data_IF_878864094244
#
_entry.id   IF_878864094244
#
_cell.length_a   1.000
_cell.length_b   1.000
_cell.length_c   1.000
_cell.angle_alpha   90.00
_cell.angle_beta   90.00
_cell.angle_gamma   90.00
#
_symmetry.space_group_name_H-M   'P 1'
#
loop_
_entity.id
_entity.type
_entity.pdbx_description
1 polymer ?
#
# COMPACT_ATOMS: atom_id res chain seq x y z
N UNK A 1 -1.70 4.08 -4.08
CA UNK A 1 -1.00 5.48 -2.80
C UNK A 1 -0.45 6.25 -3.58
N UNK A 2 0.61 5.81 -5.00
CA UNK A 2 0.96 6.98 -6.13
C UNK A 2 -0.17 7.71 -5.99
N UNK A 3 -1.05 7.25 -7.13
CA UNK A 3 -1.63 8.17 -7.67
C UNK A 3 -2.29 9.21 -6.78
N UNK A 4 -2.93 8.77 -5.09
CA UNK A 4 -3.47 9.51 -4.06
C UNK A 4 -2.73 10.30 -3.42
N UNK A 5 -1.06 9.88 -3.25
CA UNK A 5 -0.07 11.23 -3.36
C UNK A 5 0.08 12.47 -4.18
N UNK A 6 0.26 11.97 -5.32
CA UNK A 6 0.34 12.82 -6.23
C UNK A 6 -1.15 14.05 -6.14
N UNK A 7 -2.08 13.56 -5.99
CA UNK A 7 -3.63 14.23 -5.80
C UNK A 7 -3.66 14.99 -4.71
N UNK A 8 -2.81 14.26 -3.81
CA UNK A 8 -2.82 15.58 -2.39
C UNK A 8 -1.38 16.75 -2.52
N UNK A 9 -0.62 16.09 -3.36
CA UNK A 9 0.01 17.12 -3.90
C UNK A 9 -0.31 18.17 -4.75
N UNK A 10 -1.48 18.32 -5.41
CA UNK A 10 -2.12 19.14 -6.22
C UNK A 10 -3.35 19.82 -4.79
N UNK A 11 -3.47 19.09 -4.16
CA UNK A 11 -4.32 19.67 -3.37
C UNK A 11 -5.32 19.35 -3.81
N UNK A 12 -6.07 17.81 -4.52
CA UNK A 12 -7.09 17.60 -4.83
C UNK A 12 -7.19 15.68 -3.65
N UNK A 13 -8.98 16.02 -3.94
CA UNK A 13 -9.16 14.57 -3.13
C UNK A 13 -8.72 13.09 -3.90
N UNK A 14 -8.35 12.32 -3.22
CA UNK A 14 -8.26 10.94 -4.22
C UNK A 14 -9.77 10.15 -4.10
N UNK A 15 -10.38 10.04 -5.60
CA UNK A 15 -11.52 10.03 -5.67
C UNK A 15 -11.60 8.53 -6.36
N UNK A 16 -12.58 7.57 -6.32
CA UNK A 16 -13.28 6.13 -6.51
C UNK A 16 -11.73 5.35 -6.96
N UNK A 17 -11.06 5.95 -6.14
CA UNK A 17 -9.45 4.71 -5.66
C UNK A 17 -8.94 5.43 -7.93
N UNK A 18 -9.14 6.58 -8.12
CA UNK A 18 -8.67 7.52 -9.62
C UNK A 18 -9.54 6.52 -10.76
N UNK A 19 -10.70 6.19 -10.32
CA UNK A 19 -11.57 5.52 -11.59
C UNK A 19 -11.99 6.32 -11.84
N UNK A 20 -12.99 6.64 -13.04
CA UNK A 20 -14.03 7.43 -13.48
C UNK A 20 -15.56 7.40 -12.16
N UNK A 21 -15.99 8.54 -11.64
CA UNK A 21 -17.10 8.90 -11.29
C UNK A 21 -18.73 8.01 -12.18
N UNK A 22 -18.23 7.90 -12.89
CA UNK A 22 -19.14 7.41 -14.22
C UNK A 22 -19.48 5.84 -13.74
N UNK A 23 -18.67 5.05 -12.97
CA UNK A 23 -18.74 3.67 -13.04
C UNK A 23 -19.11 3.49 -11.47
N UNK A 24 -19.74 4.33 -10.61
CA UNK A 24 -19.93 4.50 -9.21
C UNK A 24 -21.20 3.65 -9.53
N UNK A 25 -22.41 4.17 -10.35
CA UNK A 25 -23.77 3.34 -9.82
C UNK A 25 -24.08 2.02 -10.25
N UNK A 26 -22.81 1.72 -11.47
CA UNK A 26 -22.61 0.29 -11.60
C UNK A 26 -21.87 -0.54 -10.58
N UNK A 27 -21.00 -0.39 -9.62
CA UNK A 27 -20.64 -0.76 -8.37
C UNK A 27 -21.42 -0.91 -7.42
N UNK A 28 -22.65 0.44 -7.31
CA UNK A 28 -23.60 0.33 -6.17
C UNK A 28 -24.93 -0.71 -6.54
N UNK A 29 -24.87 -0.79 -7.78
CA UNK A 29 -25.95 -2.04 -8.06
C UNK A 29 -25.44 -3.39 -7.75
N UNK A 30 -24.14 -3.30 -7.82
CA UNK A 30 -23.73 -4.89 -7.38
C UNK A 30 -23.90 -5.23 -6.14
N UNK A 31 -24.62 -4.25 -5.15
CA UNK A 31 -25.14 -4.66 -4.03
C UNK A 31 -26.36 -5.45 -3.81
N UNK A 32 -27.24 -5.44 -5.09
CA UNK A 32 -28.32 -6.29 -5.29
C UNK A 32 -27.83 -7.67 -5.92
N UNK A 33 -26.91 -7.84 -6.15
CA UNK A 33 -26.69 -9.16 -6.40
C UNK A 33 -26.30 -10.12 -5.31
N UNK A 34 -26.92 -11.21 -5.18
CA UNK A 34 -26.62 -12.70 -4.19
C UNK A 34 -25.19 -12.54 -3.79
N UNK A 35 -24.40 -12.77 -2.18
CA UNK A 35 -22.84 -13.18 -2.10
C UNK A 35 -22.47 -13.53 -3.56
N UNK A 36 -22.47 -15.14 -3.96
CA UNK A 36 -21.87 -15.75 -4.61
C UNK A 36 -21.76 -15.21 -6.09
N UNK A 37 -22.87 -14.75 -6.33
CA UNK A 37 -22.54 -13.83 -8.14
C UNK A 37 -21.69 -12.73 -7.38
N UNK A 38 -22.13 -12.03 -6.20
CA UNK A 38 -21.33 -10.60 -6.46
C UNK A 38 -19.44 -10.77 -7.02
N UNK A 39 -19.31 -11.68 -5.73
CA UNK A 39 -17.93 -12.61 -5.93
C UNK A 39 -17.34 -12.63 -7.27
N UNK A 40 -18.63 -13.69 -7.95
CA UNK A 40 -17.86 -14.15 -9.48
C UNK A 40 -18.05 -12.70 -10.17
N UNK A 41 -18.97 -11.75 -10.39
CA UNK A 41 -18.38 -10.38 -10.94
C UNK A 41 -17.01 -9.63 -10.48
N UNK A 42 -16.80 -9.70 -9.19
CA UNK A 42 -15.66 -9.00 -8.57
C UNK A 42 -14.50 -9.85 -9.27
N UNK A 43 -14.45 -11.49 -9.33
CA UNK A 43 -13.20 -11.71 -9.65
C UNK A 43 -13.28 -11.48 -11.25
N UNK A 44 -14.14 -11.77 -11.97
CA UNK A 44 -14.66 -11.51 -13.18
C UNK A 44 -13.91 -10.29 -13.76
N UNK A 45 -13.81 -8.74 -13.12
CA UNK A 45 -13.72 -7.88 -12.84
C UNK A 45 -12.33 -7.81 -12.73
N UNK A 46 -11.68 -8.20 -11.76
CA UNK A 46 -10.42 -8.32 -11.45
C UNK A 46 -9.77 -9.10 -12.05
N UNK A 47 -10.13 -9.83 -12.98
CA UNK A 47 -9.48 -11.25 -13.79
C UNK A 47 -9.74 -10.66 -15.28
N UNK A 48 -10.17 -9.47 -15.40
CA UNK A 48 -10.28 -8.66 -17.06
C UNK A 48 -9.22 -7.49 -16.66
N UNK A 49 -8.93 -7.37 -15.88
CA UNK A 49 -7.91 -5.79 -15.73
C UNK A 49 -6.16 -6.95 -15.74
N UNK A 50 -6.11 -7.81 -15.71
CA UNK A 50 -5.22 -9.11 -15.74
C UNK A 50 -4.66 -8.61 -17.44
N UNK A 51 -3.22 -8.75 -17.68
CA UNK A 51 -2.53 -9.00 -18.94
C UNK A 51 -2.72 -10.19 -19.57
N UNK A 52 -3.33 -10.83 -21.10
CA UNK A 52 -2.96 -11.92 -21.34
C UNK A 52 -1.70 -12.04 -21.17
N UNK A 53 -1.11 -13.78 -21.37
CA UNK A 53 0.09 -13.88 -20.97
C UNK A 53 0.81 -13.37 -22.12
N UNK A 54 0.37 -13.75 -23.30
CA UNK A 54 1.10 -13.03 -25.10
C UNK A 54 1.31 -11.52 -25.26
N UNK A 55 0.85 -10.71 -24.33
CA UNK A 55 1.41 -9.55 -24.14
C UNK A 55 2.51 -9.27 -23.20
N UNK A 56 2.91 -9.94 -22.16
CA UNK A 56 4.22 -10.04 -21.52
C UNK A 56 5.41 -9.73 -21.76
N UNK A 57 5.72 -9.95 -23.53
CA UNK A 57 6.78 -9.29 -24.22
C UNK A 57 7.06 -7.61 -24.39
N UNK A 58 5.68 -7.16 -24.35
CA UNK A 58 5.17 -5.52 -24.42
C UNK A 58 5.22 -4.87 -23.62
N UNK A 59 5.50 -5.85 -22.20
CA UNK A 59 5.71 -4.73 -20.69
C UNK A 59 7.18 -4.23 -20.82
N UNK A 60 7.23 -2.75 -20.32
CA UNK A 60 8.28 -2.04 -20.57
C UNK A 60 8.05 -1.23 -18.68
N UNK A 61 8.86 -1.67 -17.92
CA UNK A 61 8.57 -1.23 -16.80
C UNK A 61 9.51 0.32 -16.75
N UNK A 62 10.55 0.44 -17.56
CA UNK A 62 11.09 1.71 -17.59
C UNK A 62 10.03 3.12 -17.64
N UNK A 63 9.13 2.71 -18.89
CA UNK A 63 8.13 3.33 -19.25
C UNK A 63 6.88 3.58 -18.13
N UNK A 64 6.79 2.53 -16.95
CA UNK A 64 5.82 2.82 -15.79
C UNK A 64 6.74 3.45 -14.61
N UNK A 65 8.33 3.10 -14.46
CA UNK A 65 8.43 4.74 -14.00
C UNK A 65 8.64 5.84 -14.27
N UNK A 66 8.83 6.47 -15.98
CA UNK A 66 8.50 7.50 -16.79
C UNK A 66 7.00 7.99 -15.94
N UNK A 67 6.17 7.19 -16.42
CA UNK A 67 4.79 7.10 -16.32
C UNK A 67 4.43 7.93 -14.71
N UNK A 68 5.24 7.28 -13.54
CA UNK A 68 5.05 7.28 -12.06
C UNK A 68 5.63 8.88 -11.90
N UNK A 69 6.90 9.03 -12.52
CA UNK A 69 7.46 10.49 -11.94
C UNK A 69 6.49 11.58 -12.95
N UNK A 70 5.74 11.35 -14.11
CA UNK A 70 5.18 12.51 -14.43
C UNK A 70 3.57 12.60 -13.86
N UNK A 71 3.01 11.74 -12.42
CA UNK A 71 2.16 12.31 -12.10
C UNK A 71 2.39 13.03 -10.99
N UNK A 72 3.53 13.61 -10.62
CA UNK A 72 4.00 14.75 -9.43
C UNK A 72 4.36 16.34 -10.41
N UNK A 73 3.51 17.22 -9.89
CA UNK A 73 3.67 18.58 -9.88
C UNK A 73 4.84 18.92 -10.43
N UNK A 74 5.37 19.50 -11.75
CA UNK A 74 6.80 20.35 -11.80
C UNK A 74 6.83 21.80 -11.04
N UNK A 75 7.61 20.86 -9.69
CA UNK A 75 8.30 21.60 -8.97
C UNK A 75 9.29 21.13 -8.23
N UNK A 76 9.97 21.71 -7.63
CA UNK A 76 11.30 21.24 -7.01
C UNK A 76 10.62 20.88 -5.45
N UNK A 77 11.38 19.69 -5.09
CA UNK A 77 10.83 19.07 -3.76
C UNK A 77 11.94 18.91 -2.62
N UNK A 78 11.54 19.12 -1.73
CA UNK A 78 12.79 19.44 -0.32
C UNK A 78 13.11 18.47 0.34
N UNK A 79 12.91 16.58 -0.29
CA UNK A 79 13.16 15.15 -0.29
C UNK A 79 12.48 14.93 -1.18
N UNK A 80 12.99 13.61 -1.06
CA UNK A 80 12.35 12.64 -1.90
C UNK A 80 11.92 11.03 -0.92
N UNK A 81 11.10 10.34 -1.29
CA UNK A 81 10.92 9.03 -0.96
C UNK A 81 10.80 8.26 -1.71
N UNK A 82 11.93 7.33 -1.96
CA UNK A 82 11.62 5.56 -2.61
C UNK A 82 12.01 4.71 -2.14
N UNK A 83 10.93 3.79 -2.59
CA UNK A 83 11.49 1.98 -1.81
C UNK A 83 9.91 1.50 -1.64
N UNK A 84 9.65 1.05 -0.46
CA UNK A 84 8.43 0.10 -0.19
C UNK A 84 7.13 1.18 0.19
N UNK A 85 6.11 0.44 -0.84
CA UNK A 85 4.87 1.17 -0.40
C UNK A 85 4.41 1.26 1.30
N UNK A 86 3.80 2.06 1.48
CA UNK A 86 3.35 2.24 2.77
C UNK A 86 1.90 3.31 3.35
N UNK A 87 0.95 3.33 3.46
CA UNK A 87 -0.38 4.28 3.47
C UNK A 87 -0.28 5.05 4.68
N UNK A 88 0.70 4.58 5.47
CA UNK A 88 0.82 5.33 6.61
C UNK A 88 1.39 6.82 6.10
N UNK A 89 2.69 6.27 6.03
CA UNK A 89 4.13 7.07 5.25
C UNK A 89 3.36 7.73 4.25
N UNK A 90 2.73 7.14 3.43
CA UNK A 90 2.02 8.00 1.84
C UNK A 90 0.98 9.10 2.62
N UNK A 91 0.24 8.92 3.85
CA UNK A 91 -0.33 10.28 4.54
C UNK A 91 1.06 11.58 4.61
N UNK A 92 2.24 11.09 5.34
CA UNK A 92 2.93 11.47 5.86
C UNK A 92 3.69 12.35 5.03
N UNK A 93 3.92 12.05 3.98
CA UNK A 93 4.78 12.54 2.28
C UNK A 93 3.90 13.48 2.29
N UNK A 94 2.71 12.93 2.41
CA UNK A 94 1.67 14.11 1.68
C UNK A 94 1.82 15.56 2.77
N UNK A 95 1.31 15.56 3.82
CA UNK A 95 2.10 16.67 5.14
C UNK A 95 3.07 17.13 4.72
N UNK A 96 3.89 16.52 3.87
CA UNK A 96 5.67 17.12 4.08
C UNK A 96 5.72 17.87 2.37
N UNK A 97 4.18 17.53 1.72
CA UNK A 97 4.44 17.90 0.40
C UNK A 97 5.47 17.29 -0.77
N UNK A 98 5.78 16.18 0.07
CA UNK A 98 7.51 15.50 -0.83
C UNK A 98 6.81 14.36 -1.32
N UNK A 99 7.26 13.76 -2.79
CA UNK A 99 6.80 12.20 -3.69
C UNK A 99 7.34 10.88 -2.94
N UNK A 100 6.79 10.49 -3.62
CA UNK A 100 7.40 8.68 -2.97
C UNK A 100 7.50 8.06 -4.93
N UNK A 101 8.96 7.36 -5.03
CA UNK A 101 8.89 6.58 -6.06
C UNK A 101 8.94 5.06 -5.64
N UNK A 102 7.80 4.74 -5.57
CA UNK A 102 7.77 2.81 -5.64
C UNK A 102 9.04 2.10 -6.27
N UNK A 103 9.15 1.53 -5.15
CA UNK A 103 10.25 -0.12 -5.97
C UNK A 103 9.50 -1.00 -6.36
N UNK A 104 8.12 -1.44 -5.80
CA UNK A 104 7.45 -2.95 -6.13
C UNK A 104 6.29 -2.13 -6.70
N UNK A 105 6.04 -3.10 -8.09
CA UNK A 105 5.03 -2.49 -9.16
C UNK A 105 4.34 -3.99 -9.27
N UNK A 106 3.14 -4.16 -9.44
CA UNK A 106 2.39 -4.95 -9.71
C UNK A 106 1.74 -5.33 -11.16
N UNK A 107 1.94 -6.40 -11.88
CA UNK A 107 1.35 -7.03 -12.97
C UNK A 107 0.55 -7.98 -13.28
N UNK A 108 -0.78 -7.68 -13.36
CA UNK A 108 -1.46 -8.80 -13.08
C UNK A 108 -1.54 -9.61 -14.34
N UNK A 109 -1.50 -10.86 -14.59
CA UNK A 109 -1.46 -11.72 -15.65
C UNK A 109 -2.56 -12.63 -15.32
N UNK A 110 -3.22 -12.84 -16.36
CA UNK A 110 -4.28 -13.23 -16.42
C UNK A 110 -4.12 -14.91 -16.68
N UNK A 111 -4.95 -15.47 -15.63
CA UNK A 111 -5.49 -16.44 -15.32
C UNK A 111 -6.40 -17.12 -15.10
N UNK A 112 -7.37 -16.95 -15.75
CA UNK A 112 -8.80 -17.71 -15.71
C UNK A 112 -8.97 -19.35 -14.98
N UNK A 113 -10.20 -19.36 -13.66
CA UNK A 113 -10.93 -20.13 -13.48
C UNK A 113 -9.84 -21.63 -12.58
N UNK A 114 -8.39 -20.68 -12.53
CA UNK A 114 -7.54 -20.94 -11.41
C UNK A 114 -8.41 -21.67 -10.00
N UNK A 115 -8.28 -23.11 -9.24
CA UNK A 115 -7.74 -23.24 -8.42
C UNK A 115 -6.62 -22.75 -7.53
N UNK A 116 -7.72 -21.92 -6.41
CA UNK A 116 -6.75 -21.03 -5.63
C UNK A 116 -5.76 -21.84 -5.09
N UNK A 117 -6.21 -23.30 -4.61
CA UNK A 117 -5.50 -24.16 -3.76
C UNK A 117 -4.34 -25.21 -4.51
N UNK A 118 -4.39 -24.97 -5.99
CA UNK A 118 -3.64 -25.53 -6.85
C UNK A 118 -1.79 -24.63 -6.68
N UNK A 119 -1.07 -24.44 -6.21
CA UNK A 119 0.31 -24.07 -5.44
C UNK A 119 0.88 -24.36 -6.94
N UNK A 120 1.06 -25.84 -7.34
CA UNK A 120 2.02 -25.97 -8.21
C UNK A 120 1.74 -25.74 -9.79
N UNK A 121 0.28 -25.64 -10.04
CA UNK A 121 -0.24 -25.20 -10.47
C UNK A 121 0.16 -23.72 -10.88
N UNK A 122 0.43 -22.66 -9.79
CA UNK A 122 0.73 -21.47 -9.77
C UNK A 122 1.86 -21.19 -9.93
N UNK A 123 2.55 -21.99 -9.05
CA UNK A 123 4.30 -22.29 -10.09
C UNK A 123 4.58 -22.33 -10.95
N UNK A 124 4.41 -23.16 -11.92
CA UNK A 124 4.62 -23.58 -13.23
C UNK A 124 3.74 -22.61 -13.95
N UNK A 125 2.56 -21.76 -13.86
CA UNK A 125 2.55 -20.71 -14.42
C UNK A 125 2.98 -19.69 -14.26
N UNK A 126 3.82 -19.50 -13.17
CA UNK A 126 4.67 -18.49 -13.24
C UNK A 126 6.30 -18.90 -14.17
N UNK A 127 7.00 -20.22 -13.69
CA UNK A 127 7.65 -20.73 -15.14
C UNK A 127 7.40 -20.22 -16.61
N UNK A 128 6.37 -20.67 -16.72
CA UNK A 128 6.21 -20.57 -18.28
C UNK A 128 6.06 -19.73 -18.86
N UNK A 129 5.69 -18.10 -17.78
CA UNK A 129 5.29 -17.00 -18.21
C UNK A 129 6.05 -15.95 -18.03
N UNK A 130 7.05 -15.88 -17.05
CA UNK A 130 8.04 -15.05 -16.88
C UNK A 130 9.15 -14.67 -17.40
N UNK A 131 9.89 -15.61 -17.90
CA UNK A 131 10.86 -15.51 -18.96
C UNK A 131 10.76 -14.22 -19.82
N UNK A 132 9.50 -14.18 -20.26
CA UNK A 132 9.60 -13.01 -21.73
C UNK A 132 9.31 -11.47 -21.07
N UNK A 133 9.06 -11.42 -20.17
CA UNK A 133 8.51 -10.30 -19.14
C UNK A 133 10.25 -10.05 -18.48
N UNK A 134 10.80 -10.83 -18.43
CA UNK A 134 12.44 -10.64 -17.45
C UNK A 134 13.20 -10.17 -18.57
N UNK A 135 13.19 -10.74 -19.64
CA UNK A 135 13.77 -10.76 -20.88
C UNK A 135 14.07 -8.75 -21.33
N UNK A 136 12.74 -8.25 -20.92
CA UNK A 136 12.65 -7.01 -21.66
C UNK A 136 12.91 -5.79 -20.31
N UNK A 137 13.15 -6.25 -19.17
CA UNK A 137 13.52 -5.61 -18.34
C UNK A 137 14.38 -6.35 -17.36
N UNK A 138 15.81 -5.82 -17.45
CA UNK A 138 16.78 -6.86 -16.78
C UNK A 138 17.24 -5.98 -15.52
N UNK A 139 16.62 -4.77 -15.03
CA UNK A 139 16.67 -4.15 -13.93
C UNK A 139 15.94 -4.56 -13.10
N UNK A 140 14.78 -5.64 -12.84
CA UNK A 140 14.12 -6.06 -12.37
C UNK A 140 14.00 -7.09 -11.79
N UNK A 141 13.70 -7.68 -10.70
CA UNK A 141 13.34 -8.79 -9.76
C UNK A 141 11.76 -9.51 -10.20
N UNK A 142 11.48 -10.41 -10.40
CA UNK A 142 10.03 -10.84 -9.95
C UNK A 142 9.69 -11.72 -9.22
N UNK A 143 8.72 -11.65 -8.38
CA UNK A 143 8.07 -12.44 -7.27
C UNK A 143 6.61 -12.93 -7.92
N UNK A 144 6.77 -14.07 -8.29
CA UNK A 144 5.24 -14.55 -8.81
C UNK A 144 4.57 -15.27 -7.82
N UNK A 145 3.84 -14.28 -6.75
CA UNK A 145 3.27 -14.79 -5.54
C UNK A 145 1.94 -14.87 -5.82
N UNK A 146 1.74 -16.17 -4.74
CA UNK A 146 0.37 -16.79 -4.74
C UNK A 146 0.01 -16.91 -3.55
N UNK A 147 -1.61 -16.38 -3.58
CA UNK A 147 -2.09 -16.03 -1.88
C UNK A 147 -3.12 -16.95 -2.18
N UNK A 148 -3.51 -18.09 -1.39
CA UNK A 148 -4.56 -18.45 -1.59
C UNK A 148 -5.74 -18.27 -0.11
N UNK A 149 -5.48 -17.33 0.62
CA UNK A 149 -5.47 -17.21 1.56
C UNK A 149 -6.46 -15.16 1.78
N UNK A 150 -5.79 -14.64 1.47
CA UNK A 150 -6.28 -12.99 1.18
C UNK A 150 -6.41 -12.99 0.00
N UNK A 151 -6.28 -13.18 -1.05
CA UNK A 151 -6.09 -12.88 -2.36
C UNK A 151 -6.94 -13.73 -3.05
N UNK A 152 -7.65 -15.20 -3.12
CA UNK A 152 -8.01 -15.85 -3.05
C UNK A 152 -9.22 -15.99 -4.25
N UNK A 153 -10.06 -14.73 -4.05
CA UNK A 153 -10.86 -14.80 -5.59
C UNK A 153 -10.25 -14.47 -6.36
N UNK A 154 -9.30 -13.09 -6.50
CA UNK A 154 -8.42 -13.12 -7.39
C UNK A 154 -7.83 -13.68 -8.09
N UNK A 155 -6.76 -14.25 -7.22
CA UNK A 155 -5.72 -15.67 -7.21
C UNK A 155 -7.03 -17.24 -8.74
N UNK A 156 -7.92 -16.83 -8.22
CA UNK A 156 -8.44 -17.88 -9.12
C UNK A 156 -8.89 -17.32 -10.61
N UNK A 157 -8.65 -16.20 -10.92
CA UNK A 157 -8.90 -15.38 -12.24
C UNK A 157 -7.50 -14.52 -12.62
N UNK A 158 -6.46 -14.16 -11.82
CA UNK A 158 -4.90 -14.14 -12.46
C UNK A 158 -3.90 -14.27 -11.30
N UNK A 159 -2.40 -14.35 -12.00
CA UNK A 159 -1.78 -14.55 -10.89
C UNK A 159 -0.71 -12.84 -11.00
N UNK A 160 -0.38 -13.29 -9.70
CA UNK A 160 0.67 -11.60 -9.12
C UNK A 160 1.75 -11.71 -9.43
N UNK A 161 2.38 -11.02 -10.25
CA UNK A 161 3.39 -10.85 -10.98
C UNK A 161 3.93 -9.40 -10.06
N UNK A 162 4.45 -9.69 -8.92
CA UNK A 162 4.96 -8.35 -8.45
C UNK A 162 6.53 -8.31 -8.96
N UNK A 163 6.48 -6.99 -9.20
CA UNK A 163 7.97 -7.24 -9.75
C UNK A 163 8.82 -5.88 -8.90
N UNK A 164 10.33 -5.74 -8.51
CA UNK A 164 11.14 -4.79 -7.86
C UNK A 164 12.00 -5.06 -8.41
N UNK A 165 12.48 -3.16 -8.35
CA UNK A 165 13.55 -2.19 -8.76
C UNK A 165 14.62 -3.05 -8.30
N UNK A 166 15.85 -3.46 -8.86
CA UNK A 166 16.80 -3.89 -8.11
C UNK A 166 18.24 -2.61 -8.76
N UNK A 167 17.86 -1.79 -9.72
CA UNK A 167 18.38 -0.71 -10.37
C UNK A 167 17.82 0.28 -9.90
N UNK A 168 18.24 1.80 -10.13
CA UNK A 168 17.59 2.67 -10.00
C UNK A 168 16.91 3.22 -11.48
N UNK A 169 15.76 3.11 -11.82
CA UNK A 169 15.22 3.05 -12.95
C UNK A 169 16.42 4.80 -13.54
N UNK A 170 16.46 5.01 -15.13
CA UNK A 170 16.40 6.32 -15.84
C UNK A 170 15.55 6.99 -15.17
N UNK A 171 14.34 7.05 -15.49
CA UNK A 171 13.32 7.77 -14.96
C UNK A 171 13.35 8.46 -13.80
N UNK A 172 13.68 7.37 -12.86
CA UNK A 172 13.94 8.15 -11.55
C UNK A 172 15.12 8.86 -11.15
N UNK A 173 16.11 8.65 -11.70
CA UNK A 173 17.82 9.53 -11.97
C UNK A 173 17.19 10.62 -12.45
N UNK A 174 16.55 10.97 -13.82
CA UNK A 174 15.95 11.91 -14.14
C UNK A 174 14.98 12.96 -12.90
N UNK A 175 14.30 12.31 -12.80
CA UNK A 175 13.15 13.52 -11.70
C UNK A 175 14.08 13.57 -10.72
N UNK A 176 15.37 12.98 -10.28
CA UNK A 176 16.01 13.14 -8.73
C UNK A 176 16.87 14.31 -9.29
N UNK A 177 17.28 14.58 -10.22
CA UNK A 177 18.20 15.38 -10.85
C UNK A 177 17.46 16.64 -11.33
N UNK A 178 16.32 16.40 -11.51
CA UNK A 178 16.05 18.13 -11.89
C UNK A 178 14.64 18.67 -10.55
N UNK A 179 13.83 17.79 -10.18
CA UNK A 179 13.15 18.33 -8.80
C UNK A 179 13.43 17.72 -7.62
N UNK A 180 14.65 17.22 -7.42
CA UNK A 180 14.82 17.36 -6.00
C UNK A 180 16.04 18.71 -5.67
N UNK A 181 15.66 19.30 -4.71
CA UNK A 181 16.46 20.81 -4.06
C UNK A 181 17.62 20.19 -4.25
N UNK A 182 19.06 21.16 -4.09
CA UNK A 182 19.93 21.14 -3.92
C UNK A 182 20.47 20.36 -2.35
N UNK A 183 20.79 19.44 -2.01
CA UNK A 183 21.70 18.76 -1.08
C UNK A 183 20.02 18.24 -0.27
N UNK A 184 19.09 18.54 -1.15
CA UNK A 184 17.79 17.65 0.03
C UNK A 184 17.99 15.67 -0.03
N UNK A 185 16.93 15.04 1.13
CA UNK A 185 17.55 13.75 1.37
C UNK A 185 16.55 13.03 0.36
N UNK A 186 17.71 12.06 -0.11
CA UNK A 186 16.31 11.18 -0.35
C UNK A 186 16.68 9.89 0.26
N UNK A 187 15.14 9.70 1.29
CA UNK A 187 14.72 8.91 2.37
C UNK A 187 14.54 7.62 1.43
N UNK A 188 14.75 6.72 2.15
CA UNK A 188 14.97 5.34 1.90
C UNK A 188 13.29 4.32 2.25
N UNK A 189 12.34 3.95 1.98
CA UNK A 189 11.39 3.54 2.52
C UNK A 189 11.54 2.47 2.79
N UNK A 190 11.87 1.50 3.72
CA UNK A 190 12.83 0.42 3.87
C UNK A 190 12.02 -1.02 4.94
N UNK A 191 10.99 -1.32 4.38
CA UNK A 191 10.43 -2.45 5.20
C UNK A 191 11.05 -3.38 4.83
N UNK A 192 11.83 -4.25 5.74
CA UNK A 192 12.89 -4.89 5.73
C UNK A 192 11.88 -6.64 6.17
N UNK A 193 10.80 -6.55 5.89
CA UNK A 193 10.16 -7.45 6.11
C UNK A 193 10.75 -8.84 5.06
N UNK A 194 11.03 -9.87 5.53
CA UNK A 194 11.28 -11.26 4.44
C UNK A 194 10.35 -12.18 4.64
N UNK A 195 10.36 -13.15 3.30
CA UNK A 195 9.54 -14.30 3.05
C UNK A 195 9.94 -15.42 2.18
N UNK A 196 9.54 -16.75 3.28
CA UNK A 196 10.33 -17.94 2.67
C UNK A 196 10.07 -17.93 1.28
N UNK A 197 11.02 -18.38 0.59
CA UNK A 197 10.89 -18.21 -1.11
C UNK A 197 10.95 -19.63 -2.16
N UNK A 198 10.42 -20.22 -2.74
CA UNK A 198 11.15 -21.27 -4.04
C UNK A 198 11.75 -20.60 -5.30
N UNK A 199 12.93 -20.27 -5.50
CA UNK A 199 13.71 -19.69 -6.16
C UNK A 199 13.47 -20.49 -7.50
N UNK A 200 13.30 -19.85 -8.57
CA UNK A 200 13.24 -20.83 -9.85
C UNK A 200 14.04 -19.88 -10.74
N UNK A 201 14.86 -18.95 -10.66
CA UNK A 201 16.47 -18.77 -11.51
C UNK A 201 16.33 -17.53 -10.84
N UNK A 202 17.28 -16.93 -11.56
CA UNK A 202 18.22 -15.44 -10.95
C UNK A 202 17.00 -14.37 -10.96
N UNK A 203 17.10 -13.58 -10.09
CA UNK A 203 15.66 -12.57 -10.26
C UNK A 203 14.37 -12.94 -10.48
N UNK A 204 14.34 -14.28 -9.99
CA UNK A 204 12.84 -15.17 -10.00
C UNK A 204 12.50 -15.96 -8.85
N UNK A 205 11.59 -15.73 -8.13
CA UNK A 205 11.20 -16.15 -6.80
C UNK A 205 9.92 -16.45 -7.19
N UNK A 206 9.49 -17.38 -6.50
CA UNK A 206 7.80 -17.80 -6.03
C UNK A 206 7.29 -18.07 -4.57
N UNK A 207 6.47 -16.85 -4.33
CA UNK A 207 6.25 -16.77 -3.31
C UNK A 207 4.98 -17.20 -3.00
N UNK A 208 4.94 -18.17 -1.75
CA UNK A 208 3.81 -18.95 -1.53
C UNK A 208 3.23 -18.27 0.08
N UNK A 209 1.86 -17.76 -0.20
CA UNK A 209 1.56 -16.64 0.36
C UNK A 209 1.99 -15.43 0.62
N UNK A 210 1.86 -14.74 1.73
CA UNK A 210 1.67 -12.76 1.82
C UNK A 210 1.18 -12.58 3.00
N UNK A 211 1.80 -11.74 3.21
CA UNK A 211 1.18 -10.71 4.53
C UNK A 211 -0.14 -10.59 4.83
N UNK A 212 -0.75 -10.96 5.78
CA UNK A 212 -2.35 -10.94 6.08
C UNK A 212 -2.80 -12.01 6.51
N UNK A 213 -2.35 -12.39 7.89
CA UNK A 213 -3.24 -12.80 9.02
C UNK A 213 -2.97 -14.18 8.85
N UNK A 214 -2.04 -14.63 8.02
CA UNK A 214 -1.34 -16.02 8.25
C UNK A 214 -0.03 -15.92 8.36
N UNK A 215 0.88 -16.53 8.97
CA UNK A 215 2.64 -16.61 9.06
C UNK A 215 3.20 -17.31 7.71
N UNK A 216 4.69 -17.36 7.33
CA UNK A 216 5.00 -18.03 6.94
C UNK A 216 4.94 -19.68 6.90
N UNK A 217 5.00 -20.53 8.08
CA UNK A 217 4.66 -21.73 8.80
C UNK A 217 3.34 -22.09 8.36
N UNK A 218 2.08 -21.42 8.67
CA UNK A 218 0.87 -21.82 8.61
C UNK A 218 1.06 -21.96 6.73
N UNK A 219 1.56 -21.36 6.10
CA UNK A 219 1.44 -21.24 4.92
C UNK A 219 2.11 -22.69 4.57
N UNK A 220 3.14 -22.91 4.88
CA UNK A 220 3.70 -24.26 4.72
C UNK A 220 3.18 -25.54 5.90
N UNK A 221 2.28 -25.45 6.07
CA UNK A 221 1.65 -26.09 7.00
C UNK A 221 0.20 -26.65 5.85
N UNK A 222 -0.29 -26.11 4.88
CA UNK A 222 -1.18 -26.33 4.21
C UNK A 222 -0.86 -27.33 2.91
N UNK A 223 -1.81 -28.05 2.57
CA UNK A 223 -1.44 -29.46 1.83
C UNK A 223 -1.30 -28.55 0.06
N UNK A 224 -0.19 -29.41 -0.34
CA UNK A 224 0.58 -29.17 -1.91
C UNK A 224 1.32 -28.06 -1.44
N UNK A 225 1.91 -27.31 -0.41
CA UNK A 225 2.86 -26.48 -0.04
C UNK A 225 4.22 -26.79 -0.48
N UNK A 226 5.12 -25.80 -0.92
CA UNK A 226 6.07 -25.90 -1.89
C UNK A 226 7.46 -25.93 -0.80
N UNK A 227 8.44 -26.86 -0.98
CA UNK A 227 9.57 -26.65 -0.23
C UNK A 227 10.12 -25.30 -0.77
N UNK A 228 10.43 -24.58 0.59
CA UNK A 228 11.39 -22.92 -0.08
C UNK A 228 13.10 -23.59 0.02
N UNK A 229 13.29 -22.67 -0.66
CA UNK A 229 14.96 -22.98 -0.64
C UNK A 229 15.73 -21.72 -0.49
N UNK A 230 15.17 -20.35 -0.11
CA UNK A 230 15.76 -19.35 -0.08
C UNK A 230 14.66 -18.24 0.93
N UNK A 231 15.38 -17.53 1.05
CA UNK A 231 14.77 -16.11 2.04
C UNK A 231 14.79 -14.89 1.21
N UNK A 232 13.77 -14.29 0.88
CA UNK A 232 14.05 -13.02 0.21
C UNK A 232 13.10 -11.77 0.82
N UNK A 233 13.36 -10.61 0.12
CA UNK A 233 12.01 -9.54 0.53
C UNK A 233 10.67 -9.59 0.29
N UNK A 234 9.81 -9.64 1.16
CA UNK A 234 8.36 -9.94 0.84
C UNK A 234 8.02 -9.02 -0.66
N UNK A 235 7.41 -10.22 -1.34
CA UNK A 235 7.07 -9.69 -2.77
C UNK A 235 5.90 -8.27 -2.41
N UNK A 236 4.95 -7.73 -1.81
CA UNK A 236 4.50 -6.61 -1.92
C UNK A 236 5.09 -5.17 -0.94
N UNK A 237 5.57 -5.43 0.08
CA UNK A 237 6.46 -4.81 1.24
C UNK A 237 7.52 -4.85 1.04
N UNK A 238 8.04 -5.49 1.18
CA UNK A 238 9.35 -5.66 1.61
C UNK A 238 10.56 -4.95 0.32
N UNK A 239 11.83 -4.56 0.87
CA UNK A 239 12.48 -4.00 0.33
C UNK A 239 13.54 -4.50 -0.47
N UNK A 240 14.15 -4.44 -1.61
CA UNK A 240 14.99 -4.74 -2.68
C UNK A 240 16.61 -4.45 -1.82
N UNK A 241 17.02 -4.97 -1.51
CA UNK A 241 18.65 -4.06 -0.94
C UNK A 241 19.40 -3.85 -1.82
N UNK A 242 19.32 -4.70 -2.93
CA UNK A 242 20.38 -4.19 -4.59
C UNK A 242 19.96 -2.80 -4.92
N UNK A 243 18.92 -2.40 -4.61
CA UNK A 243 18.15 -1.46 -4.93
C UNK A 243 19.16 -0.33 -4.34
N UNK A 244 19.01 -0.24 -3.06
CA UNK A 244 19.97 0.79 -1.88
C UNK A 244 21.25 0.53 -2.82
N UNK A 245 22.16 -0.04 -2.93
CA UNK A 245 23.22 0.27 -3.42
C UNK A 245 23.19 1.12 -4.77
N UNK A 246 22.43 1.13 -5.75
CA UNK A 246 22.31 1.90 -7.00
C UNK A 246 21.72 3.51 -6.10
N UNK A 247 20.96 3.69 -4.88
CA UNK A 247 20.81 4.77 -4.33
C UNK A 247 21.43 5.50 -3.99
N UNK A 248 22.35 4.48 -3.20
CA UNK A 248 23.51 5.35 -1.97
C UNK A 248 24.48 5.56 -3.43
N UNK A 249 25.03 5.40 -3.99
CA UNK A 249 25.95 5.58 -5.50
C UNK A 249 25.21 6.64 -6.53
N UNK A 250 23.87 6.96 -6.62
CA UNK A 250 23.34 7.76 -7.21
C UNK A 250 23.59 8.84 -6.21
N UNK A 251 23.27 9.21 -5.01
CA UNK A 251 23.24 10.14 -3.62
C UNK A 251 24.52 10.55 -3.97
N UNK A 252 25.63 9.76 -3.41
CA UNK A 252 26.88 10.07 -3.36
C UNK A 252 27.41 11.22 -4.70
N UNK A 253 27.63 10.61 -5.90
CA UNK A 253 27.91 11.60 -6.86
C UNK A 253 26.93 12.70 -7.24
N UNK A 254 25.81 12.99 -6.82
CA UNK A 254 24.93 14.20 -7.12
C UNK A 254 24.73 15.27 -5.33
N UNK A 255 25.02 14.20 -4.40
CA UNK A 255 25.58 15.22 -3.43
C UNK A 255 24.07 15.38 -2.55
N UNK A 256 23.16 14.19 -2.52
CA UNK A 256 22.58 14.20 -1.76
C UNK A 256 22.74 13.30 -0.68
N UNK A 257 22.30 13.74 0.84
CA UNK A 257 22.22 12.69 1.60
C UNK A 257 21.07 11.73 1.75
N UNK A 258 21.45 10.27 2.09
CA UNK A 258 20.40 9.11 2.06
C UNK A 258 20.32 8.72 3.64
N UNK A 259 18.70 8.96 3.98
CA UNK A 259 18.16 8.71 4.91
C UNK A 259 16.94 7.64 4.88
N UNK A 260 18.16 6.12 5.21
CA UNK A 260 17.03 4.90 5.51
C UNK A 260 15.82 5.18 6.55
N UNK A 261 14.64 5.18 6.33
CA UNK A 261 13.81 4.45 7.44
C UNK A 261 13.26 3.33 7.47
N UNK A 262 13.85 2.38 8.73
CA UNK A 262 13.49 1.27 8.27
C UNK A 262 12.61 0.85 9.41
N UNK A 263 11.94 -0.08 9.04
CA UNK A 263 10.74 -0.95 9.40
C UNK A 263 10.60 -1.93 9.33
N UNK A 264 10.22 -3.02 9.86
CA UNK A 264 9.88 -4.97 9.69
C UNK A 264 8.61 -5.35 9.45
N UNK A 265 7.36 -4.42 9.18
CA UNK A 265 6.30 -4.74 8.91
C UNK A 265 5.46 -3.66 8.51
N UNK A 266 4.81 -3.84 7.50
CA UNK A 266 3.62 -2.86 7.21
C UNK A 266 3.12 -2.10 8.03
N UNK A 267 2.41 -2.35 9.29
CA UNK A 267 2.02 -2.13 10.29
C UNK A 267 2.64 -1.14 11.24
N UNK A 268 4.09 -1.06 11.23
CA UNK A 268 5.03 -0.67 12.26
C UNK A 268 4.75 0.95 12.21
N UNK A 269 4.58 1.21 11.14
CA UNK A 269 4.97 2.76 10.59
C UNK A 269 3.49 3.90 11.60
N UNK A 270 2.58 2.91 11.58
CA UNK A 270 1.11 3.93 11.12
C UNK A 270 0.94 4.42 12.90
N UNK A 271 1.43 3.96 14.02
CA UNK A 271 1.72 4.80 15.35
C UNK A 271 2.13 6.28 15.38
N UNK A 272 3.50 5.74 14.75
CA UNK A 272 4.57 7.03 15.33
C UNK A 272 4.11 7.96 13.91
N UNK A 273 3.36 7.84 12.45
CA UNK A 273 2.81 8.25 11.59
C UNK A 273 1.70 9.40 12.59
N UNK A 274 1.14 8.72 13.09
CA UNK A 274 -0.86 9.34 13.76
C UNK A 274 0.27 10.03 14.75
N UNK A 275 0.78 10.11 15.85
CA UNK A 275 1.54 10.68 17.08
C UNK A 275 2.16 11.85 16.30
N UNK A 276 3.37 12.09 15.20
CA UNK A 276 3.58 12.89 14.24
C UNK A 276 2.58 14.09 13.93
N UNK A 277 2.06 13.10 13.08
CA UNK A 277 0.80 14.24 12.71
C UNK A 277 -0.01 14.89 13.74
N UNK A 278 -0.92 14.31 14.46
CA UNK A 278 -1.07 15.06 15.64
C UNK A 278 -0.35 15.95 16.73
N UNK A 279 1.05 15.87 16.59
CA UNK A 279 2.08 17.06 17.10
C UNK A 279 2.55 18.50 16.25
N UNK A 280 2.01 17.72 14.64
CA UNK A 280 2.20 18.93 13.59
C UNK A 280 0.64 19.79 13.26
N UNK A 281 -0.65 19.42 13.76
CA UNK A 281 -1.70 20.06 13.87
C UNK A 281 -2.04 20.73 15.52
N UNK A 282 -1.58 20.06 16.32
CA UNK A 282 -0.85 21.20 17.46
C UNK A 282 -0.18 22.17 17.52
N UNK A 283 0.92 22.14 16.75
CA UNK A 283 1.86 23.29 16.45
C UNK A 283 1.13 24.63 15.69
N UNK A 284 -0.20 23.96 15.08
CA UNK A 284 -0.54 24.96 14.08
C UNK A 284 -1.89 25.26 14.85
N UNK A 285 -1.88 24.96 16.33
CA UNK A 285 -3.33 25.70 17.50
C UNK A 285 -4.60 24.62 16.79
N UNK A 286 -4.32 23.59 16.03
CA UNK A 286 -5.58 23.03 15.46
C UNK A 286 -5.51 21.61 16.58
N UNK A 287 -6.89 21.04 17.27
CA UNK A 287 -6.86 20.29 18.34
C UNK A 287 -7.40 18.85 17.26
N UNK A 288 -6.45 17.48 17.85
CA UNK A 288 -6.37 16.77 16.59
C UNK A 288 -7.74 15.58 17.52
N UNK A 289 -8.69 15.83 17.26
CA UNK A 289 -9.81 15.77 17.83
C UNK A 289 -10.66 14.37 17.28
N UNK A 290 -10.09 14.24 15.54
CA UNK A 290 -10.67 13.33 14.86
C UNK A 290 -9.72 12.07 14.50
N UNK A 291 -9.67 11.29 14.33
CA UNK A 291 -8.81 9.89 14.07
C UNK A 291 -9.54 9.19 12.73
N UNK A 292 -8.87 9.14 11.69
CA UNK A 292 -9.39 8.45 10.76
C UNK A 292 -8.58 7.42 10.44
N UNK A 293 -9.02 6.51 10.30
CA UNK A 293 -8.40 4.55 9.81
C UNK A 293 -9.10 4.25 8.43
N UNK A 294 -7.53 4.70 7.76
CA UNK A 294 -7.51 4.12 6.45
C UNK A 294 -6.72 2.96 6.43
N UNK A 295 -7.39 1.91 5.01
CA UNK A 295 -7.40 0.16 5.09
C UNK A 295 -6.64 0.19 3.78
N UNK A 296 -5.39 -0.56 3.93
CA UNK A 296 -5.01 -0.90 2.41
C UNK A 296 -5.13 0.47 1.24
N UNK A 297 -5.20 0.33 0.35
CA UNK A 297 -5.77 1.23 -0.96
C UNK A 297 -6.38 2.31 -0.83
N UNK A 298 -7.57 1.84 0.33
CA UNK A 298 -8.56 3.28 0.98
C UNK A 298 -8.09 3.73 1.54
N UNK A 299 -7.55 5.18 1.10
CA UNK A 299 -7.10 5.89 1.87
C UNK A 299 -7.35 7.48 0.72
N UNK A 300 -7.45 8.75 1.18
CA UNK A 300 -7.16 9.87 1.01
C UNK A 300 -6.39 10.96 1.87
N UNK A 301 -4.97 11.07 1.30
CA UNK A 301 -4.37 11.70 1.82
C UNK A 301 -5.07 13.25 2.00
N UNK A 302 -5.57 14.23 1.32
CA UNK A 302 -5.81 15.10 0.95
C UNK A 302 -6.72 15.58 1.47
N UNK A 303 -8.13 14.68 1.95
CA UNK A 303 -8.93 14.89 2.64
C UNK A 303 -8.70 14.71 4.32
N UNK A 304 -7.55 13.79 4.44
CA UNK A 304 -7.34 13.61 5.57
C UNK A 304 -6.63 15.05 6.64
N UNK A 305 -6.45 15.81 5.31
CA UNK A 305 -5.33 17.36 5.67
C UNK A 305 -6.77 18.09 5.71
N UNK A 306 -7.49 18.08 4.81
CA UNK A 306 -8.75 19.18 4.92
C UNK A 306 -9.98 19.25 5.77
N UNK A 307 -9.80 17.49 6.56
CA UNK A 307 -10.40 17.95 7.87
C UNK A 307 -10.19 17.80 9.42
N UNK A 308 -8.32 18.08 8.22
CA UNK A 308 -7.83 18.15 10.19
C UNK A 308 -7.17 16.56 10.71
N UNK A 309 -7.63 15.53 10.28
CA UNK A 309 -8.07 14.47 10.84
C UNK A 309 -6.12 13.96 11.01
N UNK A 310 -6.44 13.03 12.50
CA UNK A 310 -4.83 12.11 12.73
C UNK A 310 -5.40 11.07 11.59
N UNK A 311 -4.48 10.71 10.50
CA UNK A 311 -4.53 9.25 9.75
C UNK A 311 -3.85 8.52 10.62
N UNK A 312 -4.56 7.19 10.91
CA UNK A 312 -4.20 5.81 11.01
C UNK A 312 -4.30 5.05 10.35
N UNK A 313 -3.35 4.48 9.62
CA UNK A 313 -3.40 3.61 8.07
C UNK A 313 -2.88 1.74 9.02
N UNK A 314 -4.24 0.94 8.47
CA UNK A 314 -3.98 -0.42 8.31
C UNK A 314 -3.61 -0.98 7.28
N UNK A 315 -2.54 -2.20 7.47
CA UNK A 315 -2.36 -2.66 6.04
C UNK A 315 -3.20 -3.46 5.22
N UNK A 316 -4.09 -4.61 6.22
CA UNK A 316 -5.30 -5.74 6.10
C UNK A 316 -6.00 -4.94 6.92
N UNK A 317 -7.23 -5.71 6.82
CA UNK A 317 -8.87 -5.41 8.08
C UNK A 317 -8.19 -7.12 8.50
N UNK A 318 -7.02 -6.92 9.08
CA UNK A 318 -6.68 -7.87 10.22
C UNK A 318 -7.08 -7.98 11.32
N UNK A 319 -7.06 -9.60 12.30
CA UNK A 319 -6.92 -9.09 13.61
C UNK A 319 -5.41 -8.44 14.25
N UNK A 320 -4.45 -8.59 13.39
CA UNK A 320 -3.46 -8.10 13.72
C UNK A 320 -3.62 -6.46 14.14
N UNK A 321 -3.55 -6.29 12.44
CA UNK A 321 -4.04 -4.71 12.45
C UNK A 321 -4.97 -4.31 13.48
N UNK A 322 -6.10 -4.70 13.24
CA UNK A 322 -7.18 -4.75 14.54
C UNK A 322 -6.76 -4.29 16.16
N UNK A 323 -5.63 -5.32 16.20
CA UNK A 323 -4.72 -5.06 17.75
C UNK A 323 -3.99 -4.00 17.49
N UNK A 324 -3.38 -3.93 16.49
CA UNK A 324 -2.59 -2.82 16.53
C UNK A 324 -2.86 -1.63 17.31
N UNK A 325 -4.12 -1.40 16.06
CA UNK A 325 -5.09 -0.42 16.35
C UNK A 325 -5.45 -0.19 17.88
N UNK A 326 -5.95 -1.31 18.37
CA UNK A 326 -6.23 -1.43 19.89
C UNK A 326 -5.46 -0.79 21.01
N UNK A 327 -3.85 -1.32 21.22
CA UNK A 327 -2.99 -1.03 21.24
C UNK A 327 -2.73 0.86 21.24
N UNK A 328 -2.96 1.42 20.29
CA UNK A 328 -2.70 2.98 20.07
C UNK A 328 -3.97 3.49 20.81
N UNK A 329 -4.84 2.82 20.51
CA UNK A 329 -6.06 3.62 21.05
C UNK A 329 -6.16 3.74 22.60
N UNK A 330 -5.04 2.49 23.64
CA UNK A 330 -4.88 2.56 25.01
C UNK A 330 -4.49 3.75 25.21
N UNK A 331 -3.50 4.39 24.57
CA UNK A 331 -2.86 5.68 25.03
C UNK A 331 -3.72 6.75 25.04
N UNK A 332 -4.20 7.16 23.64
CA UNK A 332 -4.83 7.77 22.84
C UNK A 332 -6.62 8.03 23.01
N UNK A 333 -6.60 9.22 23.26
CA UNK A 333 -8.34 9.37 23.07
C UNK A 333 -8.53 10.47 22.25
N UNK A 334 -9.93 9.93 21.42
CA UNK A 334 -10.41 11.24 20.22
C UNK A 334 -11.64 11.27 20.83
N UNK A 335 -12.24 12.41 20.08
CA UNK A 335 -13.72 12.81 19.62
C UNK A 335 -14.57 11.82 18.84
N UNK A 336 -13.90 11.52 17.71
CA UNK A 336 -14.20 11.46 16.30
C UNK A 336 -13.14 10.25 15.73
N UNK A 337 -14.05 9.12 15.88
CA UNK A 337 -12.89 7.72 15.21
C UNK A 337 -14.13 7.19 14.00
N UNK A 338 -13.24 7.25 12.67
CA UNK A 338 -14.32 6.92 11.08
C UNK A 338 -13.03 5.99 10.69
N UNK A 339 -13.50 4.62 10.84
CA UNK A 339 -12.82 3.88 10.02
C UNK A 339 -13.15 3.26 8.71
N UNK A 340 -12.07 3.46 7.80
CA UNK A 340 -12.55 2.58 6.33
C UNK A 340 -11.29 1.54 6.67
N UNK A 341 -12.88 0.39 5.27
CA UNK A 341 -12.06 -0.80 5.73
C UNK A 341 -11.87 -1.39 4.02
N UNK A 342 -10.82 -1.56 3.47
CA UNK A 342 -10.33 -2.38 2.43
C UNK A 342 -11.96 -3.79 2.49
N UNK A 343 -12.40 -4.02 1.13
CA UNK A 343 -13.10 -5.34 1.20
C UNK A 343 -12.53 -6.03 0.17
N UNK A 344 -11.84 -7.28 0.61
CA UNK A 344 -11.17 -8.53 -0.49
C UNK A 344 -12.10 -9.30 -1.19
N UNK A 345 -13.30 -9.23 -0.37
CA UNK A 345 -14.17 -10.34 -0.51
C UNK A 345 -14.12 -11.91 -0.08
N UNK A 346 -13.25 -11.98 0.45
CA UNK A 346 -13.04 -13.49 1.16
C UNK A 346 -12.77 -13.42 2.44
N UNK A 347 -13.52 -14.54 3.39
CA UNK A 347 -12.82 -14.54 5.11
C UNK A 347 -11.89 -15.41 4.85
N UNK A 348 -10.93 -14.64 4.86
CA UNK A 348 -9.54 -15.17 4.81
C UNK A 348 -9.48 -15.20 6.46
N UNK A 349 -8.24 -16.23 6.58
CA UNK A 349 -7.81 -16.46 8.37
C UNK A 349 -6.88 -15.43 8.39
N UNK A 350 -7.51 -15.23 10.01
CA UNK A 350 -7.00 -13.88 10.50
C UNK A 350 -7.64 -12.40 10.16
N UNK A 351 -8.66 -12.49 9.60
CA UNK A 351 -9.72 -11.43 9.27
C UNK A 351 -10.21 -10.96 10.72
N UNK A 352 -10.49 -9.38 10.79
CA UNK A 352 -11.00 -8.98 11.45
C UNK A 352 -12.34 -8.71 11.06
N UNK A 353 -13.64 -8.95 11.83
CA UNK A 353 -14.84 -8.88 11.22
C UNK A 353 -14.98 -7.50 11.61
N UNK A 354 -16.22 -6.62 11.11
CA UNK A 354 -16.75 -5.46 10.84
C UNK A 354 -17.09 -5.23 12.20
N UNK A 355 -17.59 -6.12 13.29
CA UNK A 355 -18.02 -5.93 14.28
C UNK A 355 -16.56 -5.43 15.48
N UNK A 356 -15.32 -6.17 14.68
CA UNK A 356 -14.01 -5.78 15.80
C UNK A 356 -14.22 -4.26 15.42
N UNK A 357 -13.98 -3.75 14.24
CA UNK A 357 -13.02 -2.54 13.47
C UNK A 357 -14.88 -1.52 14.25
N UNK A 358 -16.23 -2.02 14.16
CA UNK A 358 -16.86 -1.12 14.37
C UNK A 358 -16.84 -0.85 16.19
N UNK A 359 -16.10 -1.75 16.85
CA UNK A 359 -15.74 -2.05 18.48
C UNK A 359 -14.91 -0.82 18.78
N UNK A 360 -14.01 -0.75 17.99
CA UNK A 360 -12.19 -0.28 17.92
C UNK A 360 -13.29 1.52 17.58
N UNK A 361 -14.17 1.55 17.02
CA UNK A 361 -14.48 3.07 16.20
C UNK A 361 -15.29 3.40 17.79
N UNK A 362 -16.17 2.54 18.18
CA UNK A 362 -16.93 3.43 19.60
C UNK A 362 -15.99 3.78 21.08
N UNK A 363 -15.02 3.17 20.72
CA UNK A 363 -13.83 3.88 21.59
C UNK A 363 -13.97 5.30 21.39
N UNK A 364 -14.18 6.40 20.69
CA UNK A 364 -14.71 7.64 20.07
C UNK A 364 -15.30 7.98 21.59
N UNK A 365 -14.95 9.38 21.78
CA UNK A 365 -15.54 9.85 22.96
C UNK A 365 -17.14 10.34 22.84
N UNK A 366 -17.22 10.56 21.19
CA UNK A 366 -18.27 11.69 20.90
C UNK A 366 -18.87 10.81 19.34
N UNK A 367 -18.38 10.11 18.44
CA UNK A 367 -18.66 9.92 17.89
C UNK A 367 -17.73 8.61 16.75
N UNK A 368 -18.15 7.06 16.82
CA UNK A 368 -17.78 5.92 16.44
C UNK A 368 -18.04 5.31 15.16
N UNK A 369 -17.59 5.49 13.58
CA UNK A 369 -18.32 4.74 12.92
C UNK A 369 -17.48 3.77 12.21
N UNK A 370 -17.89 2.70 11.37
CA UNK A 370 -17.52 2.44 10.03
C UNK A 370 -17.76 3.48 8.70
N UNK A 371 -16.81 4.11 8.29
CA UNK A 371 -17.16 5.27 7.15
C UNK A 371 -16.97 4.39 5.92
N UNK A 372 -18.21 4.82 5.21
CA UNK A 372 -17.77 4.00 4.00
C UNK A 372 -18.27 2.76 3.92
N UNK A 373 -18.03 1.39 4.58
CA UNK A 373 -18.36 0.57 4.85
C UNK A 373 -20.00 -0.03 5.48
N UNK A 374 -20.23 -0.69 4.79
CA UNK A 374 -21.62 -1.87 4.90
C UNK A 374 -21.13 -3.33 5.92
N UNK A 375 -21.35 -2.97 6.68
CA UNK A 375 -21.17 -4.13 7.85
C UNK A 375 -21.49 -5.47 7.72
N UNK A 376 -23.13 -5.48 7.25
CA UNK A 376 -23.26 -6.59 6.62
C UNK A 376 -23.45 -7.59 5.35
N UNK A 377 -22.41 -6.91 4.92
CA UNK A 377 -21.46 -6.96 3.13
C UNK A 377 -20.23 -7.34 3.84
N UNK A 378 -19.21 -6.74 4.52
CA UNK A 378 -17.94 -6.76 4.64
C UNK A 378 -17.31 -8.48 5.44
N UNK A 379 -16.82 -9.13 4.32
CA UNK A 379 -15.61 -8.18 3.60
C UNK A 379 -15.98 -8.56 2.18
N UNK A 380 -17.18 -8.74 1.87
CA UNK A 380 -17.09 -8.38 0.17
C UNK A 380 -18.21 -7.13 -0.42
N UNK A 381 -17.71 -6.35 0.47
CA UNK A 381 -18.19 -4.71 0.32
C UNK A 381 -17.72 -3.87 -0.87
N UNK A 382 -17.31 -4.13 -1.90
CA UNK A 382 -16.74 -3.76 -3.09
C UNK A 382 -17.49 -2.60 -3.41
N UNK A 383 -18.35 -2.30 -2.76
CA UNK A 383 -19.33 -0.71 -2.86
C UNK A 383 -18.32 0.08 -1.93
N UNK A 384 -17.43 -0.25 -0.56
CA UNK A 384 -16.82 0.24 -0.38
C UNK A 384 -15.88 1.54 -1.58
N UNK A 385 -15.46 1.30 -2.19
CA UNK A 385 -14.39 1.68 -2.93
C UNK A 385 -15.31 2.55 -4.06
N UNK A 386 -16.38 2.95 -3.65
CA UNK A 386 -17.18 3.74 -4.55
C UNK A 386 -17.85 4.78 -3.63
N UNK A 387 -18.52 4.45 -2.04
CA UNK A 387 -18.37 5.08 -1.04
C UNK A 387 -17.72 5.71 -0.19
N UNK A 388 -16.63 5.38 -0.17
CA UNK A 388 -15.40 5.70 0.90
C UNK A 388 -15.15 8.14 0.61
N UNK A 389 -15.44 7.75 -0.82
CA UNK A 389 -15.28 9.44 -1.45
C UNK A 389 -16.25 10.07 -1.31
N UNK A 390 -17.44 10.29 -1.18
CA UNK A 390 -18.85 10.80 -0.96
C UNK A 390 -18.87 10.33 0.96
N UNK A 391 -18.00 9.72 1.51
CA UNK A 391 -18.25 9.68 2.76
C UNK A 391 -17.24 10.36 3.37
N UNK A 392 -15.91 10.84 3.30
CA UNK A 392 -15.34 11.77 3.06
C UNK A 392 -15.51 12.88 3.13
N UNK A 393 -16.03 13.77 1.73
CA UNK A 393 -16.74 14.28 1.74
C UNK A 393 -17.51 14.82 2.53
N UNK A 394 -18.24 14.43 3.04
CA UNK A 394 -19.21 14.82 4.51
C UNK A 394 -18.47 15.47 5.77
N UNK A 395 -17.27 14.85 5.79
CA UNK A 395 -16.70 15.09 6.89
C UNK A 395 -16.93 16.57 7.09
N UNK A 396 -16.56 17.38 8.64
CA UNK A 396 -16.84 18.57 8.82
C UNK A 396 -15.12 18.73 8.12
N UNK A 397 -14.93 20.04 7.38
CA UNK A 397 -13.65 20.88 6.97
C UNK A 397 -12.95 21.00 8.42
N UNK A 398 -11.79 20.79 8.85
CA UNK A 398 -10.96 21.39 9.85
C UNK A 398 -10.46 22.87 9.27
N UNK A 399 -9.71 23.38 10.61
CA UNK A 399 -8.69 24.27 10.11
C UNK A 399 -7.54 23.81 9.40
N UNK A 400 -6.76 23.92 8.30
CA UNK A 400 -5.66 23.57 7.90
C UNK A 400 -4.62 24.21 8.29
N UNK A 401 -3.60 23.11 8.77
CA UNK A 401 -1.86 23.99 8.88
C UNK A 401 -1.69 24.96 7.85
N UNK A 402 -1.41 25.47 8.58
CA UNK A 402 -0.64 26.84 7.45
C UNK A 402 0.76 26.47 6.68
N UNK A 403 1.48 25.62 7.17
CA UNK A 403 2.94 25.17 6.40
C UNK A 403 2.48 24.15 6.83
N UNK A 404 3.33 23.14 5.19
CA UNK A 404 3.73 21.80 5.14
C UNK A 404 4.38 21.14 6.44
N UNK A 405 3.96 20.08 7.00
CA UNK A 405 5.08 19.39 8.34
C UNK A 405 6.98 19.37 7.12
N UNK A 406 7.86 19.88 8.49
CA UNK A 406 9.21 20.13 8.08
C UNK A 406 9.64 18.55 7.54
N UNK A 407 10.00 18.48 6.70
CA UNK A 407 11.26 16.83 6.74
C UNK A 407 11.62 16.46 7.84
N UNK A 408 12.50 17.06 8.35
CA UNK A 408 12.77 16.71 9.75
C UNK A 408 12.30 16.96 10.79
N UNK A 409 11.74 17.34 10.98
CA UNK A 409 10.05 16.92 11.96
C UNK A 409 9.62 15.30 12.09
N UNK A 410 9.31 15.43 10.85
CA UNK A 410 8.61 13.84 10.19
C UNK A 410 10.04 12.90 10.85
N UNK A 411 10.93 13.18 10.13
CA UNK A 411 11.83 12.16 10.50
C UNK A 411 12.45 11.88 11.73
N UNK A 412 12.10 13.44 13.19
CA UNK A 412 12.39 13.31 14.53
C UNK A 412 11.07 12.37 14.82
N UNK A 413 10.12 12.82 14.54
CA UNK A 413 8.93 11.53 15.35
C UNK A 413 8.80 10.36 15.08
N UNK A 414 9.37 9.85 13.70
CA UNK A 414 9.27 8.67 13.25
C UNK A 414 10.57 7.63 14.37
N UNK A 415 11.48 8.28 14.39
CA UNK A 415 12.60 8.44 15.17
C UNK A 415 12.48 7.78 16.71
N UNK A 416 11.18 8.34 16.96
CA UNK A 416 10.81 7.97 18.67
C UNK A 416 10.06 6.66 18.49
N UNK A 417 9.66 5.98 18.14
CA UNK A 417 9.21 4.73 17.82
C UNK A 417 10.14 3.64 17.85
N UNK A 418 10.19 2.53 18.52
CA UNK A 418 11.46 1.50 18.80
C UNK A 418 10.80 0.54 17.65
N UNK A 419 9.93 0.55 16.54
CA UNK A 419 9.87 0.19 15.50
C UNK A 419 10.49 0.40 14.24
N UNK A 420 10.87 1.58 14.47
CA UNK A 420 11.51 2.60 13.57
C UNK A 420 12.73 2.82 13.65
N UNK A 421 13.96 2.38 12.94
CA UNK A 421 14.64 2.83 13.05
C UNK A 421 15.10 3.83 11.40
N UNK A 422 15.71 5.37 12.00
CA UNK A 422 15.73 6.71 10.92
C UNK A 422 17.33 6.70 11.31
N UNK A 423 18.07 6.35 10.24
CA UNK A 423 19.76 6.25 9.90
C UNK A 423 20.27 7.24 8.42
N UNK A 424 20.62 8.41 8.48
CA UNK A 424 21.39 9.01 7.72
C UNK A 424 22.89 10.11 8.23
#
# INVERSE_FOLDING_TARGET
>A
MLLALSRALEERPFEYLGQSPMTAPLVYASRLLPLPLRRRVYAFVTGSEGLPPRRLPEVELEQVAAWAVHQYPQRQYPAVVVGSSNGALTHLYAACGIPWLPQTWLVPVRRRWADPDDVRGALDFGVQHASPLLRNNATVGLHAMHDPNQDALSASQMAYFRIKWHALPPAYQHFLTHRLQPHAPIIVARDASTWPVTRVMDHHVFQFGAQGGMSPDQYQALPGALETNDEVAEAEWGFDDELLEHIRSYADKHEHPVVELRYRHPQDPAAAVADTYAAWLRRHDIEPNRLLVSSFIVLDPWQTIDTASVPYWTYFPTSQGAHALSDYLDGHTFDEIDIMLFSHGTRSRGLAEADCWQQLANRARRRGRLLGVERSAFPADFSTFARYTPALRRLPRGRRPQSPLSVETALLGLSESERISVRG
#
